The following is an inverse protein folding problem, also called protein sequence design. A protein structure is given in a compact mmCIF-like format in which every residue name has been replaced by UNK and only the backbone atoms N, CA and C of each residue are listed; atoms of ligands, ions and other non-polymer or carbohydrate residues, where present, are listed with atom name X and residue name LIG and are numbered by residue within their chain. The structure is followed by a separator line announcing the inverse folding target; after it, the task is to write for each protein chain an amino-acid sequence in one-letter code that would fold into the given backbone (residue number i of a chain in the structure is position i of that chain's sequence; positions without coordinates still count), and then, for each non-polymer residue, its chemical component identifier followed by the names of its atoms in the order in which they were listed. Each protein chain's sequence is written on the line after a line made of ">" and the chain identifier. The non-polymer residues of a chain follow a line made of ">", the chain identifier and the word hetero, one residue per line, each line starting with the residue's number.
data_IF_029946878208
#
_entry.id   IF_029946878208
#
_cell.length_a   1.000
_cell.length_b   1.000
_cell.length_c   1.000
_cell.angle_alpha   90.00
_cell.angle_beta   90.00
_cell.angle_gamma   90.00
#
_symmetry.space_group_name_H-M   'P 1'
#
loop_
_entity.id
_entity.type
_entity.pdbx_description
1 polymer ?
#
# COMPACT_ATOMS: atom_id res chain seq x y z
N UNK A 1 -6.04 25.22 14.83
CA UNK A 1 -6.80 26.09 14.45
C UNK A 1 -7.14 25.20 13.10
N UNK A 2 -8.25 25.42 12.45
CA UNK A 2 -8.94 24.84 11.37
C UNK A 2 -8.27 24.94 10.06
N UNK A 3 -8.40 23.74 9.16
CA UNK A 3 -7.99 22.99 8.02
C UNK A 3 -8.59 22.37 7.11
N UNK A 4 -9.95 22.96 6.89
CA UNK A 4 -10.72 22.26 6.12
C UNK A 4 -10.83 23.43 4.85
N UNK A 5 -10.21 22.99 3.14
CA UNK A 5 -10.47 23.44 2.60
C UNK A 5 -10.33 22.92 1.03
N UNK A 6 -11.46 21.86 0.59
CA UNK A 6 -10.77 20.80 -0.64
C UNK A 6 -11.77 20.03 -1.27
N UNK A 7 -13.16 20.32 -0.88
CA UNK A 7 -14.29 19.60 -1.55
C UNK A 7 -15.30 20.61 -2.45
N UNK A 8 -15.22 20.08 -3.83
CA UNK A 8 -16.20 20.27 -4.88
C UNK A 8 -15.58 19.42 -6.28
N UNK A 9 -16.39 19.41 -7.18
CA UNK A 9 -17.41 19.17 -6.84
C UNK A 9 -17.73 17.89 -8.32
N UNK A 10 -18.60 17.48 -8.11
CA UNK A 10 -19.50 16.72 -9.27
C UNK A 10 -19.19 16.73 -10.19
N UNK A 11 -19.32 15.29 -11.31
CA UNK A 11 -19.33 14.87 -12.62
C UNK A 11 -20.34 13.42 -12.27
N UNK A 12 -22.19 13.67 -11.85
CA UNK A 12 -22.67 13.08 -12.24
C UNK A 12 -23.04 13.29 -13.55
N UNK A 13 -22.36 12.04 -15.05
CA UNK A 13 -22.56 11.72 -15.92
C UNK A 13 -23.01 10.39 -16.22
N UNK A 14 -24.21 9.97 -16.36
CA UNK A 14 -25.32 10.34 -17.40
C UNK A 14 -25.35 8.55 -18.29
N UNK A 15 -26.77 8.43 -17.43
CA UNK A 15 -26.71 7.45 -18.35
C UNK A 15 -27.72 7.97 -19.08
N UNK A 16 -27.30 7.34 -20.62
CA UNK A 16 -28.02 7.40 -21.91
C UNK A 16 -28.00 6.18 -22.59
N UNK A 17 -28.91 5.41 -22.71
CA UNK A 17 -29.49 4.39 -23.25
C UNK A 17 -29.72 4.97 -25.17
N UNK A 18 -28.96 4.77 -26.10
CA UNK A 18 -28.85 4.69 -27.23
C UNK A 18 -28.24 3.95 -27.97
N UNK A 19 -27.49 2.82 -28.64
CA UNK A 19 -29.11 2.25 -29.62
C UNK A 19 -28.31 2.82 -30.89
N UNK A 20 -27.39 1.89 -32.34
CA UNK A 20 -27.50 1.99 -33.21
C UNK A 20 -26.46 1.35 -33.93
N UNK A 21 -26.56 -0.55 -33.14
CA UNK A 21 -25.06 -1.10 -34.34
C UNK A 21 -26.20 -1.73 -35.85
N UNK A 22 -26.27 -1.15 -36.17
CA UNK A 22 -26.25 -1.81 -37.92
C UNK A 22 -25.58 -1.29 -39.21
N UNK A 23 -24.91 -1.96 -39.85
CA UNK A 23 -24.99 -2.07 -41.25
C UNK A 23 -24.72 -3.39 -41.00
N UNK A 24 -25.37 -4.27 -41.84
CA UNK A 24 -26.99 -3.72 -43.19
C UNK A 24 -26.49 -5.21 -44.12
N UNK A 25 -27.17 -6.04 -44.04
CA UNK A 25 -27.34 -7.23 -44.51
C UNK A 25 -28.71 -8.23 -44.55
N UNK A 26 -29.11 -7.56 -45.74
CA UNK A 26 -30.56 -8.28 -46.74
C UNK A 26 -31.85 -9.15 -46.18
N UNK A 27 -32.63 -8.84 -46.51
CA UNK A 27 -33.78 -9.49 -46.51
C UNK A 27 -34.88 -10.20 -45.69
N UNK A 28 -36.23 -9.68 -45.68
CA UNK A 28 -37.00 -10.56 -45.86
C UNK A 28 -38.18 -10.30 -44.92
N UNK A 29 -39.04 -9.97 -44.95
CA UNK A 29 -40.86 -10.20 -45.17
C UNK A 29 -41.39 -9.49 -43.63
N UNK A 30 -42.30 -8.80 -44.10
CA UNK A 30 -43.68 -8.30 -43.56
C UNK A 30 -43.92 -7.00 -42.31
N UNK A 31 -44.36 -6.33 -43.19
CA UNK A 31 -44.99 -5.17 -42.43
C UNK A 31 -46.08 -5.80 -41.27
N UNK A 32 -45.58 -5.88 -39.94
CA UNK A 32 -46.45 -4.89 -39.08
C UNK A 32 -45.77 -4.17 -37.96
N UNK A 33 -45.88 -2.93 -37.75
CA UNK A 33 -45.22 -2.11 -37.16
C UNK A 33 -45.30 -2.46 -35.32
N UNK A 34 -44.25 -2.87 -35.02
CA UNK A 34 -43.91 -3.23 -33.43
C UNK A 34 -42.85 -1.71 -33.24
N UNK A 35 -43.76 -0.97 -33.04
CA UNK A 35 -43.07 0.34 -31.91
C UNK A 35 -42.39 -0.22 -30.80
N UNK A 36 -42.04 0.96 -29.76
CA UNK A 36 -41.35 0.26 -28.88
C UNK A 36 -42.62 -0.31 -27.65
N UNK A 37 -42.83 -1.05 -27.40
CA UNK A 37 -44.16 -1.63 -26.52
C UNK A 37 -43.72 -1.13 -25.14
N UNK A 38 -44.85 0.00 -24.93
CA UNK A 38 -44.95 0.72 -23.79
C UNK A 38 -44.94 0.02 -22.70
N UNK A 39 -44.01 0.05 -21.61
CA UNK A 39 -44.28 -0.74 -20.41
C UNK A 39 -45.38 0.03 -19.70
N UNK A 40 -45.87 0.50 -20.46
CA UNK A 40 -47.61 1.48 -19.76
C UNK A 40 -48.42 0.92 -20.07
N UNK A 41 -48.68 -0.25 -20.82
CA UNK A 41 -49.88 -0.73 -21.05
C UNK A 41 -50.54 -2.24 -20.80
N UNK A 42 -49.32 -3.13 -19.96
CA UNK A 42 -49.68 -4.61 -19.76
C UNK A 42 -50.19 -4.81 -18.29
N UNK A 43 -50.70 -3.74 -17.40
CA UNK A 43 -51.46 -3.75 -16.03
C UNK A 43 -53.14 -4.33 -15.98
N UNK A 44 -53.43 -5.44 -17.05
CA UNK A 44 -54.70 -6.28 -16.86
C UNK A 44 -54.64 -6.99 -15.76
N UNK A 45 -54.13 -6.72 -14.26
CA UNK A 45 -53.68 -7.40 -13.17
C UNK A 45 -55.22 -7.13 -12.35
N UNK A 46 -55.65 -7.94 -11.83
CA UNK A 46 -56.91 -7.20 -10.23
C UNK A 46 -56.46 -7.11 -9.75
N UNK A 47 -57.45 -5.72 -8.78
CA UNK A 47 -56.39 -5.06 -7.57
C UNK A 47 -55.90 -5.90 -6.66
N UNK A 48 -56.51 -7.01 -6.55
CA UNK A 48 -55.55 -8.02 -5.58
C UNK A 48 -54.37 -7.98 -5.69
N UNK A 49 -53.70 -8.55 -7.44
CA UNK A 49 -52.25 -8.86 -7.72
C UNK A 49 -51.76 -7.52 -7.58
N UNK A 50 -52.08 -6.40 -8.19
CA UNK A 50 -51.54 -5.15 -7.48
C UNK A 50 -51.07 -5.04 -6.44
N UNK A 51 -52.22 -5.54 -5.33
CA UNK A 51 -51.98 -5.37 -3.81
C UNK A 51 -50.97 -6.52 -3.26
N UNK A 52 -50.72 -7.43 -3.85
CA UNK A 52 -49.58 -8.66 -3.22
C UNK A 52 -48.42 -8.14 -3.95
N UNK A 53 -48.59 -7.67 -5.34
CA UNK A 53 -46.98 -6.87 -5.91
C UNK A 53 -46.76 -5.68 -4.94
N UNK A 54 -47.28 -4.83 -4.53
CA UNK A 54 -46.71 -3.95 -3.58
C UNK A 54 -46.69 -4.56 -2.08
N UNK A 55 -47.59 -5.27 -1.73
CA UNK A 55 -46.67 -6.10 -0.37
C UNK A 55 -45.63 -6.71 -0.14
N UNK A 56 -45.53 -7.61 -1.52
CA UNK A 56 -43.95 -8.05 -1.81
C UNK A 56 -42.81 -6.91 -2.10
N UNK A 57 -42.97 -5.93 -2.79
CA UNK A 57 -42.08 -4.91 -2.90
C UNK A 57 -41.71 -3.62 -1.08
N UNK A 58 -42.63 -4.09 -0.56
CA UNK A 58 -42.69 -3.39 0.52
C UNK A 58 -41.54 -4.45 1.65
N UNK A 59 -41.93 -5.65 1.65
CA UNK A 59 -41.51 -6.68 2.29
C UNK A 59 -39.63 -6.57 1.49
N UNK A 60 -39.44 -6.74 0.36
CA UNK A 60 -38.30 -6.73 -0.41
C UNK A 60 -37.63 -5.34 0.01
N UNK A 61 -38.07 -3.94 0.45
CA UNK A 61 -37.88 -3.08 1.25
C UNK A 61 -36.95 -3.23 2.24
N UNK A 62 -38.42 -3.85 3.32
CA UNK A 62 -37.70 -4.08 4.72
C UNK A 62 -37.11 -4.55 5.05
N UNK A 63 -36.87 -5.82 3.36
CA UNK A 63 -35.55 -6.62 4.15
C UNK A 63 -34.41 -6.06 3.43
N UNK A 64 -34.02 -5.34 2.79
CA UNK A 64 -33.00 -4.53 2.30
C UNK A 64 -32.37 -3.33 3.28
N UNK A 65 -33.86 -2.82 4.12
CA UNK A 65 -33.18 -2.31 5.33
C UNK A 65 -32.37 -3.09 6.19
N UNK A 66 -33.12 -4.00 6.65
CA UNK A 66 -32.63 -4.82 7.94
C UNK A 66 -31.18 -5.80 7.63
N UNK A 67 -31.11 -6.29 6.32
CA UNK A 67 -29.99 -6.73 5.60
C UNK A 67 -28.65 -5.17 5.67
N UNK A 68 -28.86 -4.44 5.68
CA UNK A 68 -28.05 -2.87 5.83
C UNK A 68 -27.57 -3.01 7.11
N UNK A 69 -28.80 -2.77 8.41
CA UNK A 69 -28.74 -2.26 9.67
C UNK A 69 -27.58 -3.68 10.04
N UNK A 70 -28.13 -5.00 9.73
CA UNK A 70 -27.22 -6.28 9.76
C UNK A 70 -25.50 -6.03 9.35
N UNK A 71 -25.32 -5.49 8.80
CA UNK A 71 -23.62 -5.64 7.67
C UNK A 71 -23.44 -4.50 8.21
N UNK A 72 -24.00 -3.21 8.72
CA UNK A 72 -23.39 -2.02 9.76
C UNK A 72 -23.54 -2.93 11.10
N UNK A 73 -23.87 -3.44 12.03
CA UNK A 73 -23.69 -3.95 13.02
C UNK A 73 -22.59 -4.55 12.72
N UNK A 74 -22.10 -5.76 12.16
CA UNK A 74 -21.34 -6.93 11.66
C UNK A 74 -20.27 -5.54 11.89
N UNK A 75 -19.93 -4.67 10.80
CA UNK A 75 -19.04 -3.56 10.18
C UNK A 75 -18.56 -3.17 11.73
N UNK A 76 -19.82 -2.92 12.61
CA UNK A 76 -19.39 -1.59 13.85
C UNK A 76 -18.54 -2.81 14.67
N UNK A 77 -18.95 -4.40 14.71
CA UNK A 77 -18.19 -4.98 15.31
C UNK A 77 -16.57 -5.72 15.30
N UNK A 78 -16.09 -5.71 13.81
CA UNK A 78 -15.20 -5.75 12.92
C UNK A 78 -14.48 -4.58 13.63
N UNK A 79 -14.99 -3.16 13.53
CA UNK A 79 -13.64 -1.99 14.06
C UNK A 79 -13.40 -2.39 15.07
N UNK A 80 -14.50 -2.53 16.40
CA UNK A 80 -14.08 -2.66 17.48
C UNK A 80 -12.75 -3.56 18.33
N UNK A 81 -13.40 -4.73 17.57
CA UNK A 81 -12.31 -5.66 17.46
C UNK A 81 -11.04 -5.16 16.74
N UNK A 82 -10.87 -4.83 15.99
CA UNK A 82 -9.90 -4.46 15.19
C UNK A 82 -8.90 -3.54 15.96
N UNK A 83 -9.87 -2.39 16.57
CA UNK A 83 -9.37 -1.60 17.66
C UNK A 83 -8.54 -2.18 18.55
N UNK A 84 -9.17 -3.04 19.10
CA UNK A 84 -8.59 -3.86 20.13
C UNK A 84 -7.40 -4.90 20.12
N UNK A 85 -7.25 -5.37 18.99
CA UNK A 85 -6.20 -6.23 18.05
C UNK A 85 -5.18 -4.96 17.94
N UNK A 86 -5.21 -3.95 17.60
CA UNK A 86 -4.28 -3.06 17.17
C UNK A 86 -3.75 -2.51 18.76
N UNK A 87 -4.89 -2.02 19.88
CA UNK A 87 -3.99 -1.88 20.78
C UNK A 87 -3.24 -3.18 21.68
N UNK A 88 -3.34 -4.29 21.49
CA UNK A 88 -2.98 -5.53 21.68
C UNK A 88 -1.24 -5.37 21.13
N UNK A 89 -2.07 -5.55 19.83
CA UNK A 89 -0.31 -5.18 18.78
C UNK A 89 0.94 -4.09 19.25
N UNK A 90 0.18 -3.17 19.71
CA UNK A 90 0.90 -1.85 20.48
C UNK A 90 1.54 -2.65 21.71
N UNK A 91 0.74 -3.42 22.41
CA UNK A 91 1.52 -3.77 23.86
C UNK A 91 2.85 -4.73 23.46
N UNK A 92 2.30 -6.00 22.50
CA UNK A 92 3.29 -6.90 22.76
C UNK A 92 4.34 -6.07 21.98
N UNK A 93 4.33 -5.28 20.57
CA UNK A 93 5.33 -4.51 20.17
C UNK A 93 6.61 -4.07 21.42
N UNK A 94 5.62 -3.45 22.56
CA UNK A 94 6.28 -2.54 23.36
C UNK A 94 7.41 -3.70 24.50
N UNK A 95 6.41 -5.29 24.88
CA UNK A 95 7.25 -6.37 25.31
C UNK A 95 8.13 -6.93 24.80
N UNK A 96 8.36 -7.22 23.51
CA UNK A 96 8.94 -7.50 22.59
C UNK A 96 10.24 -6.16 22.27
N UNK A 97 9.85 -5.32 21.94
CA UNK A 97 11.47 -4.40 22.49
C UNK A 97 11.64 -4.63 23.26
N UNK A 98 11.35 -4.63 24.96
CA UNK A 98 11.82 -4.50 25.57
C UNK A 98 12.76 -6.67 25.86
N UNK A 99 11.94 -7.32 25.95
CA UNK A 99 12.64 -8.30 25.63
C UNK A 99 13.66 -8.67 24.74
N UNK A 100 14.04 -8.43 23.58
CA UNK A 100 15.00 -7.95 22.59
C UNK A 100 16.02 -7.10 23.12
N UNK A 101 15.97 -5.82 24.29
CA UNK A 101 16.99 -5.61 24.51
C UNK A 101 17.36 -5.90 25.80
N UNK A 102 16.53 -6.81 26.39
CA UNK A 102 17.11 -7.31 28.17
C UNK A 102 18.36 -8.83 26.99
N UNK A 103 17.52 -9.62 26.04
CA UNK A 103 18.17 -10.73 24.98
C UNK A 103 19.82 -9.77 24.34
N UNK A 104 20.05 -8.75 23.86
CA UNK A 104 21.15 -8.32 23.36
C UNK A 104 21.92 -7.08 23.93
N UNK A 105 21.42 -6.92 25.06
CA UNK A 105 21.96 -6.21 25.92
C UNK A 105 22.91 -7.29 27.90
N UNK A 106 22.13 -8.44 27.64
CA UNK A 106 22.12 -9.19 28.55
C UNK A 106 21.86 -8.93 29.94
N UNK A 107 22.00 -9.83 31.08
CA UNK A 107 21.59 -9.36 32.22
C UNK A 107 22.05 -7.93 32.15
N UNK A 108 21.21 -6.98 32.62
CA UNK A 108 21.98 -5.16 32.53
C UNK A 108 23.10 -5.20 33.78
N UNK A 109 23.84 -4.13 32.91
CA UNK A 109 25.31 -3.93 33.23
C UNK A 109 25.30 -3.16 34.92
N UNK A 110 25.13 -4.14 35.94
CA UNK A 110 25.32 -4.08 37.36
C UNK A 110 26.20 -5.37 37.75
N UNK A 111 26.96 -5.39 36.30
CA UNK A 111 28.19 -5.89 37.34
C UNK A 111 29.39 -4.72 37.09
N UNK A 112 30.18 -4.88 38.15
CA UNK A 112 30.77 -3.29 38.38
C UNK A 112 32.64 -4.10 37.90
N UNK A 113 32.18 -5.29 37.01
CA UNK A 113 33.42 -5.96 37.17
C UNK A 113 33.86 -6.12 35.48
N UNK A 114 33.53 -5.00 34.43
CA UNK A 114 34.09 -5.15 32.96
C UNK A 114 34.95 -3.74 32.51
N UNK A 115 36.15 -4.12 32.29
CA UNK A 115 37.18 -3.00 32.10
C UNK A 115 36.59 -2.27 30.88
N UNK A 116 36.67 -0.94 30.54
CA UNK A 116 36.56 0.06 29.20
C UNK A 116 37.83 -0.49 28.21
N UNK A 117 37.41 -0.66 26.66
CA UNK A 117 38.37 -0.87 26.27
C UNK A 117 38.32 -0.31 24.95
N UNK A 118 37.62 1.11 24.84
CA UNK A 118 38.46 1.94 24.01
C UNK A 118 38.28 1.59 22.50
N UNK A 119 37.31 0.75 21.99
CA UNK A 119 37.28 0.70 20.36
C UNK A 119 35.61 0.93 19.73
N UNK A 120 34.69 0.80 20.28
CA UNK A 120 33.14 1.00 19.92
C UNK A 120 32.68 2.23 19.41
N UNK A 121 33.96 3.40 20.20
CA UNK A 121 33.22 4.57 19.69
C UNK A 121 33.67 4.94 17.87
N UNK A 122 34.85 4.18 17.28
CA UNK A 122 35.26 4.35 16.29
C UNK A 122 34.06 3.38 15.35
N UNK A 123 33.72 2.51 15.52
CA UNK A 123 32.99 1.47 15.02
C UNK A 123 31.67 2.14 14.81
N UNK A 124 31.10 2.81 16.32
CA UNK A 124 29.67 3.18 15.96
C UNK A 124 29.86 4.73 14.82
N UNK A 125 30.94 5.36 15.10
CA UNK A 125 31.15 6.47 13.84
C UNK A 125 31.39 5.84 12.30
N UNK A 126 32.60 4.69 12.00
CA UNK A 126 32.38 4.01 10.65
C UNK A 126 30.81 3.93 10.06
N UNK A 127 30.03 3.08 11.01
CA UNK A 127 28.68 2.79 10.15
C UNK A 127 27.65 3.90 10.35
N UNK A 128 27.86 4.77 10.98
CA UNK A 128 27.15 6.02 10.94
C UNK A 128 27.76 6.65 9.73
N UNK A 129 28.82 7.01 9.08
CA UNK A 129 29.48 7.48 7.96
C UNK A 129 28.94 6.34 6.97
N UNK A 130 28.77 4.96 7.14
CA UNK A 130 28.39 4.26 5.92
C UNK A 130 26.99 4.35 5.86
N UNK A 131 26.12 4.43 6.75
CA UNK A 131 24.74 4.56 7.11
C UNK A 131 24.37 5.98 5.84
N UNK A 132 25.16 7.02 6.24
CA UNK A 132 25.45 8.59 6.03
C UNK A 132 25.52 8.66 4.05
N UNK A 133 26.00 7.47 3.80
CA UNK A 133 26.59 7.50 2.39
C UNK A 133 25.53 7.01 1.61
N UNK A 134 25.03 5.84 2.52
CA UNK A 134 23.77 4.68 2.21
C UNK A 134 22.53 5.59 1.52
N UNK A 135 22.25 6.58 2.73
CA UNK A 135 20.83 7.89 2.70
C UNK A 135 20.77 8.90 1.66
N UNK A 136 22.80 9.08 1.10
CA UNK A 136 22.53 9.81 0.33
C UNK A 136 22.21 9.43 -1.37
N UNK A 137 22.83 7.93 -1.23
CA UNK A 137 22.94 7.69 -2.54
C UNK A 137 21.53 7.58 -2.72
N UNK A 138 20.50 7.10 -2.02
CA UNK A 138 19.05 6.58 -1.77
C UNK A 138 18.44 8.15 -2.00
N UNK A 139 18.84 9.17 -1.43
CA UNK A 139 18.05 10.65 -2.40
C UNK A 139 18.67 10.99 -3.47
N UNK A 140 19.82 10.61 -4.19
CA UNK A 140 20.16 11.03 -5.39
C UNK A 140 19.61 9.90 -6.61
N UNK A 141 19.18 8.57 -6.12
CA UNK A 141 18.30 7.90 -6.82
C UNK A 141 16.65 8.22 -6.86
N UNK A 142 16.09 8.72 -5.91
CA UNK A 142 14.84 8.85 -5.84
C UNK A 142 14.99 10.58 -6.64
N UNK A 143 15.75 11.72 -6.85
CA UNK A 143 16.03 13.07 -7.41
C UNK A 143 15.97 12.39 -8.76
N UNK A 144 17.03 11.75 -9.18
CA UNK A 144 16.54 10.84 -10.41
C UNK A 144 15.41 10.19 -10.82
N UNK A 145 14.78 9.40 -10.13
CA UNK A 145 13.13 8.67 -10.56
C UNK A 145 12.14 10.27 -10.51
N UNK A 146 12.27 11.17 -10.02
CA UNK A 146 11.45 12.19 -10.04
C UNK A 146 11.70 13.07 -11.44
N UNK A 147 13.15 13.66 -11.72
CA UNK A 147 13.50 13.71 -12.72
C UNK A 147 12.94 12.85 -14.09
N UNK A 148 13.38 11.60 -14.26
CA UNK A 148 12.72 11.29 -15.61
C UNK A 148 11.26 10.77 -15.00
N UNK A 149 10.66 11.10 -14.17
CA UNK A 149 9.29 10.80 -14.20
C UNK A 149 8.68 12.56 -14.57
N UNK A 150 9.39 13.49 -14.53
CA UNK A 150 8.85 15.16 -15.17
C UNK A 150 9.67 14.79 -16.48
N UNK A 151 10.47 14.42 -17.17
CA UNK A 151 10.73 14.49 -18.44
C UNK A 151 10.69 13.74 -19.62
N UNK A 152 9.03 12.81 -18.77
CA UNK A 152 8.18 11.73 -19.88
C UNK A 152 9.02 10.80 -20.54
N UNK A 153 9.65 10.08 -19.96
CA UNK A 153 9.62 8.78 -19.77
C UNK A 153 10.35 7.90 -21.45
N UNK A 154 10.09 9.28 -22.46
CA UNK A 154 11.22 8.18 -23.56
C UNK A 154 12.66 8.75 -24.04
N UNK A 155 13.29 9.56 -23.36
CA UNK A 155 14.21 10.28 -23.93
C UNK A 155 15.71 10.25 -22.74
N UNK A 156 15.79 9.51 -21.96
CA UNK A 156 17.03 9.34 -20.92
C UNK A 156 17.79 7.83 -21.03
N UNK A 157 17.45 7.14 -21.72
CA UNK A 157 17.90 5.83 -21.68
C UNK A 157 19.00 5.79 -22.97
N UNK A 158 19.85 6.50 -22.88
CA UNK A 158 21.32 6.71 -23.95
C UNK A 158 22.20 6.90 -23.09
N UNK A 159 22.04 7.95 -22.16
CA UNK A 159 23.03 8.79 -21.20
C UNK A 159 23.55 8.46 -19.74
N UNK A 160 22.68 7.60 -19.40
CA UNK A 160 22.76 6.85 -17.61
C UNK A 160 23.25 5.97 -17.15
N UNK A 161 23.73 5.10 -18.66
CA UNK A 161 24.49 3.57 -18.23
C UNK A 161 25.95 3.97 -17.17
N UNK A 162 26.59 4.79 -17.51
CA UNK A 162 27.71 5.37 -17.13
C UNK A 162 28.28 5.56 -15.81
N UNK A 163 27.18 6.34 -15.61
CA UNK A 163 26.81 7.23 -13.97
C UNK A 163 25.92 6.39 -13.25
N UNK A 164 25.29 5.80 -13.60
CA UNK A 164 25.15 4.25 -12.43
C UNK A 164 26.02 3.63 -12.46
N UNK A 165 26.89 3.00 -12.83
CA UNK A 165 28.09 2.19 -12.88
C UNK A 165 29.32 3.03 -11.99
N UNK A 166 29.42 4.11 -11.89
CA UNK A 166 30.18 5.06 -10.78
C UNK A 166 29.84 4.83 -9.80
N UNK A 167 27.99 4.82 -9.67
CA UNK A 167 27.42 4.72 -8.20
C UNK A 167 27.93 3.62 -7.84
N UNK A 168 27.93 2.39 -8.19
CA UNK A 168 28.18 0.94 -8.60
C UNK A 168 29.90 0.83 -7.48
N UNK A 169 30.41 1.55 -8.74
CA UNK A 169 32.26 0.96 -8.58
C UNK A 169 32.90 1.28 -7.29
N UNK A 170 32.20 2.63 -6.48
CA UNK A 170 32.74 3.14 -5.51
C UNK A 170 32.71 2.00 -4.24
N UNK A 171 31.97 0.89 -4.35
CA UNK A 171 32.04 -0.31 -3.45
C UNK A 171 33.45 -1.29 -3.70
N UNK A 172 34.06 -1.19 -4.83
CA UNK A 172 35.52 -1.82 -5.17
C UNK A 172 36.90 -1.75 -4.60
N UNK A 173 36.86 -0.65 -3.32
CA UNK A 173 37.92 -0.05 -3.09
C UNK A 173 38.04 -0.90 -1.14
N UNK A 174 38.73 -1.51 -0.92
CA UNK A 174 38.76 -2.35 0.22
C UNK A 174 39.79 -1.30 1.02
N UNK A 175 39.35 -0.67 2.59
CA UNK A 175 40.96 0.02 2.87
C UNK A 175 41.89 -1.18 3.46
N UNK A 176 43.04 -1.23 2.81
CA UNK A 176 44.31 -2.17 3.41
C UNK A 176 44.73 -1.35 4.53
N UNK A 177 44.76 -1.73 5.45
CA UNK A 177 45.88 -1.32 6.21
C UNK A 177 47.22 -2.52 6.48
N UNK A 178 48.46 -2.85 6.04
CA UNK A 178 49.43 -2.67 6.84
C UNK A 178 50.24 -3.76 7.25
N UNK A 179 50.75 -4.30 6.79
CA UNK A 179 51.76 -5.40 7.69
C UNK A 179 52.66 -4.85 8.68
N UNK A 180 52.16 -6.17 9.78
CA UNK A 180 53.15 -6.50 10.78
C UNK A 180 53.41 -7.34 11.10
N UNK A 181 54.68 -7.86 10.45
CA UNK A 181 55.37 -8.81 10.84
C UNK A 181 56.22 -8.58 12.53
N UNK A 182 55.70 -10.07 12.98
CA UNK A 182 56.46 -10.09 14.28
C UNK A 182 56.63 -12.27 13.68
N UNK A 183 57.42 -12.01 13.04
CA UNK A 183 57.92 -13.83 13.52
C UNK A 183 58.72 -13.82 14.81
N UNK A 184 58.49 -15.52 15.01
CA UNK A 184 59.09 -16.07 16.19
C UNK A 184 58.52 -16.10 17.67
N UNK A 185 57.80 -17.16 17.89
CA UNK A 185 58.22 -17.82 19.41
C UNK A 185 56.91 -18.70 19.52
N UNK A 186 57.08 -20.22 19.14
CA UNK A 186 58.59 -21.03 19.82
C UNK A 186 57.92 -22.23 19.13
N UNK A 187 58.53 -23.07 18.51
CA UNK A 187 58.36 -24.74 18.25
C UNK A 187 59.22 -25.36 19.26
N UNK A 188 58.54 -25.97 19.44
CA UNK A 188 59.14 -27.40 20.23
C UNK A 188 59.05 -27.89 21.65
N UNK A 189 59.19 -28.89 22.40
CA UNK A 189 58.48 -30.82 21.88
C UNK A 189 57.26 -30.74 22.24
#
# INVERSE_FOLDING_TARGET
>A
RWGCTGSARRGREGLSASGSGRRGGVQGFSETGGGPEDWRGQSRGSLQQLAERYADLAASHSEALRQREDREWHNARLRQENARLRLENRRLRRENRSLFRQALLGPGPGDPDKPAASEPDKEAESLRAQLGRLEEKHRRALQRLRRCRAAGGSEASELDDEELNELLEEDKQPPSPCDHSLEKRSLLP
#
